data_IF_125944432690
#
_entry.id   IF_125944432690
#
_cell.length_a   1.000
_cell.length_b   1.000
_cell.length_c   1.000
_cell.angle_alpha   90.00
_cell.angle_beta   90.00
_cell.angle_gamma   90.00
#
_symmetry.space_group_name_H-M   'P 1'
#
loop_
_entity.id
_entity.type
_entity.pdbx_description
1 polymer ?
#
# COMPACT_ATOMS: atom_id res chain seq x y z
N UNK A 1 -18.03 -2.11 29.57
CA UNK A 1 -18.17 -3.08 28.36
C UNK A 1 -19.14 -2.27 27.61
N UNK A 2 -18.77 -1.52 26.35
CA UNK A 2 -19.44 -1.22 25.34
C UNK A 2 -19.39 -1.95 24.29
N UNK A 3 -20.05 -2.67 23.68
CA UNK A 3 -19.81 -3.46 23.05
C UNK A 3 -19.90 -2.88 21.12
N UNK A 4 -19.03 -2.63 20.45
CA UNK A 4 -19.10 -2.14 19.15
C UNK A 4 -19.99 -3.11 18.71
N UNK A 5 -20.99 -2.87 18.16
CA UNK A 5 -22.07 -3.65 17.20
C UNK A 5 -21.10 -3.76 15.30
N UNK A 6 -20.85 -4.93 15.01
CA UNK A 6 -20.40 -5.27 14.50
C UNK A 6 -21.68 -4.71 12.88
N UNK A 7 -21.99 -3.78 13.14
CA UNK A 7 -22.48 -3.61 11.68
C UNK A 7 -21.45 -2.91 10.48
N UNK A 8 -21.73 -4.00 9.33
CA UNK A 8 -21.35 -4.17 8.65
C UNK A 8 -21.18 -2.76 7.78
N UNK A 9 -20.14 -2.64 6.79
CA UNK A 9 -20.41 -1.28 6.01
C UNK A 9 -21.43 -1.14 5.15
N UNK A 10 -21.69 0.10 4.91
CA UNK A 10 -22.96 0.67 3.76
C UNK A 10 -22.79 -0.24 2.81
N UNK A 11 -23.30 -0.89 1.59
CA UNK A 11 -23.00 -1.23 0.06
C UNK A 11 -21.80 -0.57 -0.76
N UNK A 12 -20.66 -0.52 -0.57
CA UNK A 12 -20.03 -0.35 -1.89
C UNK A 12 -20.44 -1.36 -3.22
N UNK A 13 -20.28 -0.31 -3.91
CA UNK A 13 -20.96 -1.20 -5.36
C UNK A 13 -20.54 -2.02 -5.90
N UNK A 14 -20.94 -3.31 -6.14
CA UNK A 14 -20.70 -5.12 -6.69
C UNK A 14 -19.20 -4.46 -7.72
N UNK A 15 -19.04 -3.95 -8.01
CA UNK A 15 -17.32 -3.55 -8.64
C UNK A 15 -16.35 -3.17 -7.56
N UNK A 16 -16.78 -2.46 -6.69
CA UNK A 16 -15.58 -2.12 -5.75
C UNK A 16 -15.60 -3.48 -4.66
N UNK A 17 -16.44 -4.07 -4.36
CA UNK A 17 -16.62 -5.31 -3.83
C UNK A 17 -15.52 -6.72 -4.40
N UNK A 18 -15.74 -6.36 -5.71
CA UNK A 18 -15.20 -7.69 -6.51
C UNK A 18 -13.42 -7.17 -6.64
N UNK A 19 -13.54 -5.63 -6.87
CA UNK A 19 -11.63 -5.19 -7.15
C UNK A 19 -11.31 -5.38 -5.03
N UNK A 20 -11.85 -5.41 -4.18
CA UNK A 20 -11.32 -5.41 -3.00
C UNK A 20 -10.96 -7.09 -2.60
N UNK A 21 -12.04 -7.95 -2.95
CA UNK A 21 -11.63 -9.14 -2.76
C UNK A 21 -10.22 -9.51 -3.82
N UNK A 22 -10.34 -8.85 -5.04
CA UNK A 22 -9.36 -9.32 -6.15
C UNK A 22 -8.24 -8.81 -5.22
N UNK A 23 -7.71 -7.70 -4.44
CA UNK A 23 -6.56 -7.09 -4.11
C UNK A 23 -5.91 -7.53 -3.47
N UNK A 24 -7.29 -8.46 -2.43
CA UNK A 24 -7.10 -8.91 -0.62
C UNK A 24 -6.38 -10.54 -1.69
N UNK A 25 -6.65 -11.06 -2.36
CA UNK A 25 -6.17 -12.54 -2.80
C UNK A 25 -4.72 -12.22 -3.68
N UNK A 26 -4.50 -11.03 -4.19
CA UNK A 26 -3.40 -11.31 -4.51
C UNK A 26 -1.90 -11.06 -3.24
N UNK A 27 -2.37 -9.75 -2.06
CA UNK A 27 -1.94 -10.04 -1.03
C UNK A 27 -1.82 -10.80 -0.68
N UNK A 28 -2.64 -12.19 -0.44
CA UNK A 28 -2.39 -13.66 0.41
C UNK A 28 -1.59 -14.37 -0.25
N UNK A 29 -1.27 -13.85 -2.07
CA UNK A 29 -0.18 -15.21 -2.54
C UNK A 29 1.17 -14.10 -2.24
N UNK A 30 1.00 -12.65 -2.05
CA UNK A 30 2.53 -12.21 -2.01
C UNK A 30 3.17 -12.37 -0.63
N UNK A 31 2.01 -12.50 0.68
CA UNK A 31 2.62 -12.09 1.67
C UNK A 31 3.12 -13.24 2.81
N UNK A 32 4.32 -13.58 2.86
CA UNK A 32 4.01 -14.87 4.12
C UNK A 32 3.58 -15.21 5.07
N UNK A 33 3.07 -16.09 5.77
CA UNK A 33 2.68 -15.94 7.45
C UNK A 33 3.85 -15.83 8.11
N UNK A 34 3.49 -15.35 9.40
CA UNK A 34 2.46 -14.55 10.01
C UNK A 34 2.11 -13.04 9.52
N UNK A 35 1.38 -12.51 8.69
CA UNK A 35 1.34 -11.55 8.22
C UNK A 35 -0.07 -11.22 7.74
N UNK A 36 -1.04 -10.04 8.24
CA UNK A 36 -2.12 -9.99 7.79
C UNK A 36 -2.05 -9.03 6.63
N UNK A 37 -3.22 -9.29 6.02
CA UNK A 37 -3.56 -8.52 4.58
C UNK A 37 -4.94 -8.62 4.01
N UNK A 38 -5.53 -7.61 4.31
CA UNK A 38 -6.67 -6.76 4.26
C UNK A 38 -6.94 -6.14 2.79
N UNK A 39 -8.07 -6.18 2.46
CA UNK A 39 -8.68 -4.93 1.18
C UNK A 39 -10.02 -4.76 1.18
N UNK A 40 -10.93 -3.53 1.26
CA UNK A 40 -12.21 -3.55 1.27
C UNK A 40 -12.66 -2.22 0.71
N UNK A 41 -13.73 -2.24 -0.11
CA UNK A 41 -14.37 -0.75 -0.24
C UNK A 41 -14.12 0.14 0.57
N UNK A 42 -13.62 1.54 -0.35
CA UNK A 42 -13.98 2.54 0.71
C UNK A 42 -15.20 3.11 1.47
N UNK A 43 -15.66 3.23 2.14
CA UNK A 43 -16.52 3.55 3.45
C UNK A 43 -15.95 4.63 4.33
N UNK A 44 -17.44 4.76 4.99
CA UNK A 44 -17.54 5.47 6.42
C UNK A 44 -17.39 4.03 7.46
N UNK A 45 -16.29 4.02 8.34
CA UNK A 45 -15.78 3.64 9.58
C UNK A 45 -15.76 4.03 10.90
N UNK A 46 -16.12 3.87 11.70
CA UNK A 46 -15.61 4.54 12.82
C UNK A 46 -14.26 4.84 13.41
N UNK A 47 -14.21 5.59 13.36
CA UNK A 47 -12.56 6.46 13.89
C UNK A 47 -12.44 5.91 15.11
N UNK A 48 -11.09 5.87 15.99
CA UNK A 48 -10.53 5.95 16.84
C UNK A 48 -11.06 7.32 17.53
N UNK A 49 -11.06 7.63 18.74
CA UNK A 49 -11.13 9.39 19.08
C UNK A 49 -9.82 9.42 18.31
N UNK A 50 -8.56 9.71 19.12
CA UNK A 50 -7.22 9.78 18.83
C UNK A 50 -6.72 9.73 17.00
N UNK A 51 -7.94 9.52 15.74
CA UNK A 51 -7.60 9.07 14.96
C UNK A 51 -8.60 10.24 14.07
N UNK A 52 -9.77 10.20 15.05
CA UNK A 52 -10.80 11.68 14.53
C UNK A 52 -10.27 12.63 13.76
N UNK A 53 -9.35 13.53 15.23
CA UNK A 53 -8.76 14.90 14.89
C UNK A 53 -7.51 15.26 13.62
N UNK A 54 -6.86 14.09 12.87
CA UNK A 54 -6.04 14.08 12.28
C UNK A 54 -7.03 14.23 10.28
N UNK A 55 -8.41 14.09 10.46
CA UNK A 55 -9.34 13.90 9.38
C UNK A 55 -10.82 14.94 9.82
N UNK A 56 -10.51 15.87 10.68
CA UNK A 56 -11.96 16.79 11.13
C UNK A 56 -12.12 17.80 10.63
N UNK A 57 -11.02 18.44 9.03
CA UNK A 57 -11.42 19.38 8.05
C UNK A 57 -11.49 18.30 7.23
N UNK A 58 -11.03 17.03 7.16
CA UNK A 58 -10.67 16.77 5.56
C UNK A 58 -12.70 16.82 4.89
N UNK A 59 -12.37 16.87 3.72
CA UNK A 59 -13.31 16.21 2.74
C UNK A 59 -13.86 15.38 2.80
N UNK A 60 -15.34 14.81 2.59
CA UNK A 60 -16.04 13.36 3.24
C UNK A 60 -15.30 12.20 2.46
N UNK A 61 -14.99 12.07 1.16
CA UNK A 61 -14.41 11.33 0.62
C UNK A 61 -12.95 10.68 1.01
N UNK A 62 -12.23 11.86 1.69
CA UNK A 62 -10.72 11.65 1.89
C UNK A 62 -10.66 11.70 3.87
N UNK A 63 -11.87 11.49 4.09
CA UNK A 63 -12.40 10.79 5.71
C UNK A 63 -12.73 9.37 5.65
N UNK A 64 -13.45 8.87 5.03
CA UNK A 64 -13.45 7.72 4.44
C UNK A 64 -12.29 6.68 4.32
N UNK A 65 -11.60 7.68 3.18
CA UNK A 65 -10.08 6.85 2.70
C UNK A 65 -9.74 6.14 3.41
N UNK A 66 -9.39 7.31 4.72
CA UNK A 66 -8.66 7.69 5.91
C UNK A 66 -9.51 6.56 6.68
N UNK A 67 -10.44 6.87 7.41
CA UNK A 67 -11.09 6.28 7.82
C UNK A 67 -11.55 4.51 7.63
N UNK A 68 -11.80 3.79 6.32
CA UNK A 68 -11.04 1.99 5.82
C UNK A 68 -9.60 2.23 6.14
N UNK A 69 -8.95 3.05 5.66
CA UNK A 69 -7.60 2.20 5.95
C UNK A 69 -7.42 2.14 7.72
N UNK A 70 -7.54 3.23 8.39
CA UNK A 70 -7.37 2.80 9.92
C UNK A 70 -8.42 1.33 10.60
N UNK A 71 -9.70 1.51 9.82
CA UNK A 71 -10.52 0.17 10.52
C UNK A 71 -9.52 -1.05 10.06
N UNK A 72 -9.22 -1.44 9.02
CA UNK A 72 -8.31 -2.66 7.86
C UNK A 72 -7.45 -2.79 8.91
N UNK A 73 -6.73 -2.06 9.42
CA UNK A 73 -5.35 -1.66 9.98
C UNK A 73 -5.67 -2.29 11.58
N UNK A 74 -6.39 -1.68 12.65
CA UNK A 74 -6.91 -2.29 13.54
C UNK A 74 -7.60 -3.78 13.55
N UNK A 75 -8.00 -3.84 12.25
CA UNK A 75 -8.80 -5.45 12.26
C UNK A 75 -7.33 -6.46 11.59
N UNK A 76 -6.54 -5.85 11.25
CA UNK A 76 -4.85 -6.44 11.54
C UNK A 76 -4.35 -6.67 12.39
N UNK A 77 -4.19 -5.72 13.51
CA UNK A 77 -3.41 -5.57 14.50
C UNK A 77 -4.52 -6.45 15.41
N UNK A 78 -5.75 -6.89 15.81
CA UNK A 78 -6.51 -7.80 16.58
C UNK A 78 -6.32 -9.93 15.74
N UNK A 79 -6.37 -9.18 14.55
CA UNK A 79 -5.65 -10.64 14.00
C UNK A 79 -4.40 -11.34 14.65
N UNK A 80 -3.43 -10.55 14.26
CA UNK A 80 -2.17 -10.99 14.92
C UNK A 80 -2.02 -10.61 15.89
N UNK A 81 -3.02 -10.65 17.10
CA UNK A 81 -3.05 -11.27 18.72
C UNK A 81 -2.68 -9.61 19.54
N UNK A 82 -2.72 -8.44 18.56
CA UNK A 82 -2.16 -7.66 19.40
C UNK A 82 -2.98 -6.31 19.86
N UNK A 83 -2.95 -5.25 20.87
CA UNK A 83 -4.29 -4.33 20.89
C UNK A 83 -4.64 -3.97 20.14
N UNK A 84 -6.26 -3.68 20.17
CA UNK A 84 -6.71 -2.64 19.28
C UNK A 84 -6.21 -1.19 19.64
N UNK A 85 -5.11 -0.14 19.02
CA UNK A 85 -4.73 1.18 19.20
C UNK A 85 -4.62 1.92 17.90
N UNK A 86 -5.15 3.36 18.27
CA UNK A 86 -4.76 4.12 17.50
C UNK A 86 -3.97 4.24 16.96
N UNK A 87 -3.89 4.17 15.24
CA UNK A 87 -2.42 4.41 14.37
C UNK A 87 -2.63 6.34 14.60
N UNK A 88 -1.76 6.77 14.60
CA UNK A 88 -1.56 7.82 14.82
C UNK A 88 -0.61 8.35 13.09
N UNK A 89 -1.08 9.52 12.41
CA UNK A 89 -0.26 10.52 11.51
C UNK A 89 0.59 10.94 11.81
N UNK A 90 2.19 10.36 11.67
CA UNK A 90 3.27 10.63 11.17
C UNK A 90 3.59 11.82 10.55
N UNK A 91 5.09 12.99 10.76
CA UNK A 91 5.51 14.39 9.98
C UNK A 91 4.98 13.73 8.40
N UNK A 92 5.30 13.04 7.90
CA UNK A 92 5.25 12.79 6.47
C UNK A 92 3.95 12.11 6.31
N UNK A 93 2.74 12.21 7.07
CA UNK A 93 1.69 11.84 6.70
C UNK A 93 1.52 9.99 6.75
N UNK A 94 2.41 9.55 7.20
CA UNK A 94 2.66 8.30 7.02
C UNK A 94 2.14 7.53 8.32
N UNK A 95 1.45 6.32 8.44
CA UNK A 95 0.80 5.57 9.57
C UNK A 95 2.18 5.33 10.83
N UNK A 96 1.70 5.99 11.57
CA UNK A 96 2.75 5.26 12.38
C UNK A 96 2.59 4.14 13.43
N UNK A 97 2.96 2.82 13.45
CA UNK A 97 2.62 1.69 13.57
C UNK A 97 3.11 1.42 15.00
N UNK A 98 2.43 0.60 15.82
CA UNK A 98 2.78 -0.17 17.02
C UNK A 98 4.42 -0.66 16.98
N UNK A 99 5.28 -0.83 18.19
CA UNK A 99 6.77 -1.08 17.84
C UNK A 99 6.71 -2.75 17.41
N UNK A 100 5.52 -3.30 18.14
CA UNK A 100 5.52 -4.26 17.16
C UNK A 100 4.83 -5.30 15.51
N UNK A 101 4.70 -3.84 14.94
CA UNK A 101 4.39 -4.54 14.26
C UNK A 101 4.91 -3.38 13.00
N UNK A 102 5.25 -3.75 11.37
CA UNK A 102 5.15 -3.02 10.16
C UNK A 102 4.21 -3.22 9.98
N UNK A 103 4.02 -2.08 8.82
CA UNK A 103 2.77 -2.39 7.82
C UNK A 103 2.66 -0.68 7.02
N UNK A 104 1.85 -1.13 5.92
CA UNK A 104 1.69 -0.12 5.03
C UNK A 104 -0.02 0.31 4.35
N UNK A 105 -0.34 1.10 4.54
CA UNK A 105 -2.07 1.30 3.79
C UNK A 105 -1.70 2.11 1.94
N UNK A 106 -2.86 1.31 1.49
CA UNK A 106 -3.08 2.04 0.01
C UNK A 106 -4.39 2.41 -0.18
N UNK A 107 -5.02 3.84 -1.19
CA UNK A 107 -6.42 3.26 -1.66
C UNK A 107 -6.33 4.32 -2.78
N UNK A 108 -6.91 3.93 -3.84
CA UNK A 108 -7.25 4.66 -4.66
C UNK A 108 -8.60 3.98 -5.51
N UNK A 109 -9.07 4.84 -6.34
CA UNK A 109 -10.41 4.58 -6.52
C UNK A 109 -11.66 4.30 -5.35
N UNK A 110 -11.95 3.26 -5.43
CA UNK A 110 -13.04 2.99 -4.98
C UNK A 110 -12.48 1.58 -3.32
N UNK A 111 -11.62 1.27 -3.77
CA UNK A 111 -10.49 0.09 -3.20
C UNK A 111 -9.68 1.22 -1.84
N UNK A 112 -8.87 0.21 -0.89
CA UNK A 112 -8.50 0.47 0.23
C UNK A 112 -7.48 -1.04 0.62
N UNK A 113 -6.22 -0.95 0.98
CA UNK A 113 -5.79 -2.47 1.19
C UNK A 113 -5.05 -1.98 2.30
N UNK A 114 -4.18 -2.97 2.85
CA UNK A 114 -3.27 -2.96 4.17
C UNK A 114 -2.31 -4.06 4.20
N UNK A 115 -1.85 -3.95 4.75
CA UNK A 115 -0.92 -5.29 4.84
C UNK A 115 0.10 -4.85 5.93
N UNK A 116 -0.26 -5.70 6.97
CA UNK A 116 0.81 -5.95 8.66
C UNK A 116 1.69 -6.86 8.71
N UNK A 117 2.95 -6.83 9.30
CA UNK A 117 3.68 -8.36 9.58
C UNK A 117 4.31 -7.97 11.07
N UNK A 118 4.22 -9.11 11.92
CA UNK A 118 4.68 -8.60 13.44
C UNK A 118 6.29 -8.50 13.30
N UNK A 119 6.73 -7.72 14.81
CA UNK A 119 8.11 -7.76 14.73
C UNK A 119 8.32 -8.50 15.88
N UNK A 120 9.67 -8.55 16.15
CA UNK A 120 10.29 -9.25 14.43
C UNK A 120 10.18 -10.34 14.15
N UNK A 121 10.55 -9.89 12.65
CA UNK A 121 10.21 -10.60 11.25
C UNK A 121 11.26 -11.35 10.69
N UNK A 122 12.30 -12.40 10.94
CA UNK A 122 13.71 -12.68 10.23
C UNK A 122 13.49 -12.69 8.66
N UNK A 123 12.67 -12.39 8.74
CA UNK A 123 12.49 -11.70 6.84
C UNK A 123 11.86 -10.64 6.17
N UNK A 124 11.26 -9.99 7.04
CA UNK A 124 10.81 -8.64 6.92
C UNK A 124 10.67 -7.12 7.61
N UNK A 125 11.80 -6.69 6.79
CA UNK A 125 12.63 -5.31 7.74
C UNK A 125 11.46 -4.37 7.27
N UNK A 126 10.79 -4.54 6.38
CA UNK A 126 9.93 -3.23 5.68
C UNK A 126 8.75 -3.59 4.28
N UNK A 127 7.33 -3.78 4.40
CA UNK A 127 6.44 -3.49 3.53
C UNK A 127 5.94 -2.18 2.83
N UNK A 128 5.72 -2.47 1.91
CA UNK A 128 5.07 -1.91 1.18
C UNK A 128 3.98 -2.17 0.28
N UNK A 129 2.66 -1.55 0.00
CA UNK A 129 1.77 -1.68 -1.02
C UNK A 129 1.03 -0.76 -1.55
N UNK A 130 0.91 -0.66 -2.90
CA UNK A 130 0.34 0.77 -3.24
C UNK A 130 -0.63 -0.21 -4.96
N UNK A 131 -1.69 0.72 -4.72
CA UNK A 131 -2.77 0.44 -5.81
C UNK A 131 -3.37 1.53 -6.58
N UNK A 132 -3.32 1.66 -7.61
CA UNK A 132 -3.05 2.57 -8.80
C UNK A 132 -4.58 2.17 -9.84
N UNK A 133 -5.87 3.13 -9.57
CA UNK A 133 -6.80 3.27 -10.60
C UNK A 133 -6.73 3.37 -11.67
N UNK A 134 -6.77 2.52 -12.96
CA UNK A 134 -6.20 2.60 -13.85
C UNK A 134 -6.71 4.02 -15.16
N UNK A 135 -8.26 3.83 -14.52
CA UNK A 135 -9.00 5.23 -15.06
C UNK A 135 -8.84 6.63 -15.05
N UNK A 136 -8.05 6.58 -13.89
CA UNK A 136 -7.65 8.43 -13.51
C UNK A 136 -6.44 8.05 -13.96
N UNK A 137 -5.25 7.49 -14.53
CA UNK A 137 -4.03 7.31 -14.66
C UNK A 137 -3.25 7.77 -15.43
N UNK A 138 -3.96 6.63 -16.36
CA UNK A 138 -3.23 5.85 -17.31
C UNK A 138 -2.39 7.36 -18.58
N UNK A 139 -3.09 8.34 -18.87
CA UNK A 139 -2.46 9.68 -19.20
C UNK A 139 -1.69 10.49 -18.41
N UNK A 140 -2.18 10.68 -17.20
CA UNK A 140 -1.40 11.29 -16.47
C UNK A 140 0.16 11.14 -15.87
N UNK A 141 0.23 9.45 -16.29
CA UNK A 141 1.51 8.51 -15.66
C UNK A 141 2.65 8.89 -16.46
N UNK A 142 2.24 8.86 -18.04
CA UNK A 142 2.83 9.55 -19.13
C UNK A 142 4.19 10.60 -19.55
N UNK A 143 3.00 11.78 -18.72
CA UNK A 143 3.44 13.03 -18.82
C UNK A 143 4.40 13.13 -17.17
N UNK A 144 3.84 12.30 -16.13
CA UNK A 144 4.44 12.47 -15.52
C UNK A 144 6.34 12.01 -15.48
N UNK A 145 6.20 11.01 -16.29
CA UNK A 145 7.38 9.86 -16.07
C UNK A 145 8.91 10.35 -15.78
N UNK A 146 9.18 11.64 -16.28
CA UNK A 146 10.37 12.42 -15.66
C UNK A 146 10.66 12.99 -14.68
N UNK A 147 9.18 12.92 -13.20
CA UNK A 147 9.42 13.22 -12.14
C UNK A 147 9.32 11.70 -11.04
N UNK A 148 9.20 10.79 -11.64
CA UNK A 148 9.53 10.09 -11.05
C UNK A 148 10.68 8.36 -11.88
N UNK A 149 10.62 8.72 -13.01
CA UNK A 149 11.47 7.34 -13.73
C UNK A 149 13.28 8.47 -13.74
N UNK A 150 14.06 7.61 -13.99
CA UNK A 150 15.64 7.97 -14.69
C UNK A 150 16.00 7.33 -15.63
N UNK A 151 14.98 6.75 -16.57
CA UNK A 151 15.10 6.32 -17.87
C UNK A 151 14.54 4.91 -18.15
N UNK A 152 14.79 4.65 -19.60
CA UNK A 152 14.21 3.39 -20.14
C UNK A 152 14.53 2.39 -19.62
N UNK A 153 15.42 1.76 -18.84
CA UNK A 153 15.70 0.46 -18.38
C UNK A 153 14.75 -0.05 -16.84
N UNK A 154 14.44 1.41 -16.84
CA UNK A 154 13.19 0.95 -15.67
C UNK A 154 11.86 0.54 -16.09
N UNK A 155 11.68 1.14 -17.51
CA UNK A 155 10.63 0.37 -17.89
C UNK A 155 10.25 -0.63 -18.80
N UNK A 156 11.72 -0.96 -18.95
CA UNK A 156 11.85 -2.90 -19.23
C UNK A 156 12.04 -3.18 -18.13
N UNK A 157 11.97 -2.93 -17.10
CA UNK A 157 11.83 -3.68 -15.95
C UNK A 157 10.39 -3.89 -15.51
N UNK A 158 9.86 -3.03 -15.47
CA UNK A 158 8.63 -2.83 -14.93
C UNK A 158 7.40 -3.85 -16.31
N UNK A 159 7.96 -3.53 -17.42
CA UNK A 159 7.72 -4.28 -18.33
C UNK A 159 7.36 -5.91 -18.42
N UNK A 160 8.83 -6.50 -17.87
CA UNK A 160 9.25 -7.52 -17.58
C UNK A 160 7.99 -8.52 -16.51
N UNK A 161 7.01 -7.36 -15.83
CA UNK A 161 5.99 -8.63 -15.14
C UNK A 161 5.11 -9.23 -16.15
N UNK A 162 4.42 -8.54 -17.20
CA UNK A 162 4.11 -8.99 -18.15
C UNK A 162 2.53 -8.71 -18.25
N UNK A 163 1.65 -7.58 -17.95
CA UNK A 163 0.84 -7.52 -17.36
C UNK A 163 0.39 -6.13 -18.14
N UNK A 164 -0.94 -6.32 -19.06
CA UNK A 164 -1.22 -5.67 -20.07
C UNK A 164 -1.94 -4.47 -19.76
N UNK A 165 -1.01 -3.79 -19.02
CA UNK A 165 -1.09 -2.45 -18.71
C UNK A 165 0.30 -1.36 -19.49
N UNK A 166 0.17 -0.07 -19.43
CA UNK A 166 1.44 0.67 -19.91
C UNK A 166 2.33 0.74 -18.58
N UNK A 167 3.61 0.26 -18.98
CA UNK A 167 4.89 0.21 -18.37
C UNK A 167 4.45 1.00 -17.24
N UNK A 168 4.68 2.74 -17.80
CA UNK A 168 4.68 3.78 -16.80
C UNK A 168 3.78 3.78 -15.14
N UNK A 169 2.57 3.29 -14.92
CA UNK A 169 2.12 3.13 -14.28
C UNK A 169 2.50 1.81 -13.28
N UNK A 170 3.05 0.65 -13.47
CA UNK A 170 3.68 -0.04 -13.46
C UNK A 170 5.19 0.32 -12.43
N UNK A 171 5.74 0.68 -12.69
CA UNK A 171 6.89 1.43 -12.54
C UNK A 171 6.89 2.81 -11.08
N UNK A 172 5.44 3.46 -11.53
CA UNK A 172 4.88 4.40 -10.60
C UNK A 172 4.80 3.43 -9.55
N UNK A 173 3.67 2.80 -9.48
CA UNK A 173 3.03 1.96 -7.95
C UNK A 173 4.11 0.94 -7.45
N UNK A 174 5.57 0.62 -8.51
CA UNK A 174 6.23 -0.51 -7.81
C UNK A 174 7.39 0.62 -6.84
N UNK A 175 7.44 2.04 -7.07
CA UNK A 175 8.03 2.89 -6.53
C UNK A 175 7.54 3.08 -5.29
N UNK A 176 6.26 3.41 -5.26
CA UNK A 176 5.56 3.59 -4.48
C UNK A 176 5.06 2.75 -3.30
N UNK A 177 5.77 1.86 -3.73
CA UNK A 177 5.50 0.23 -2.53
C UNK A 177 7.01 0.37 -2.41
N UNK A 178 7.54 0.26 -2.40
CA UNK A 178 9.29 0.19 -2.26
C UNK A 178 9.48 2.08 -1.40
N UNK A 179 9.29 3.29 -1.86
CA UNK A 179 8.92 4.05 -0.78
C UNK A 179 8.44 3.96 0.26
N UNK A 180 6.83 2.88 0.58
CA UNK A 180 6.09 2.97 1.33
C UNK A 180 7.00 1.99 2.45
N UNK A 181 7.98 0.84 1.67
CA UNK A 181 8.55 -0.38 2.42
C UNK A 181 9.77 0.49 3.15
N UNK A 182 10.57 1.68 3.10
CA UNK A 182 11.74 1.79 3.38
C UNK A 182 11.25 3.32 4.05
N UNK A 183 10.47 4.03 3.72
CA UNK A 183 10.15 5.28 4.45
C UNK A 183 10.19 5.74 5.83
N UNK A 184 9.53 4.63 6.81
CA UNK A 184 9.66 4.36 8.55
C UNK A 184 10.61 4.38 8.93
N UNK A 185 11.80 3.72 8.06
CA UNK A 185 13.11 3.84 8.38
C UNK A 185 14.02 4.87 8.03
N UNK A 186 13.96 5.57 7.22
CA UNK A 186 14.56 6.68 6.89
C UNK A 186 14.25 7.83 7.65
N UNK A 187 12.90 7.99 7.67
CA UNK A 187 12.41 8.59 8.40
C UNK A 187 12.39 10.33 7.35
N UNK A 188 12.68 10.85 6.57
CA UNK A 188 12.50 11.86 5.71
C UNK A 188 11.98 11.49 4.44
N UNK A 189 11.65 12.41 3.67
CA UNK A 189 10.81 12.64 2.22
C UNK A 189 12.39 11.56 0.88
N UNK A 190 11.26 10.89 0.05
CA UNK A 190 12.32 10.01 -0.57
C UNK A 190 11.90 10.19 -2.12
N UNK A 191 12.56 10.69 -2.36
CA UNK A 191 12.71 11.54 -3.99
C UNK A 191 12.17 9.82 -5.03
N UNK A 192 11.11 9.36 -5.61
CA UNK A 192 11.18 8.66 -6.36
C UNK A 192 12.10 7.84 -7.05
N UNK A 193 13.02 9.02 -8.04
CA UNK A 193 14.31 8.46 -8.51
C UNK A 193 15.40 8.52 -8.02
N UNK A 194 15.13 8.15 -6.56
CA UNK A 194 16.46 7.78 -5.50
C UNK A 194 16.15 6.21 -5.81
N UNK A 195 15.35 5.60 -5.94
CA UNK A 195 14.65 4.25 -6.50
C UNK A 195 14.66 4.29 -7.91
N UNK A 196 15.79 3.02 -7.68
CA UNK A 196 16.47 2.75 -9.23
C UNK A 196 15.89 0.89 -9.39
N UNK A 197 14.86 0.60 -10.21
CA UNK A 197 14.39 -0.85 -10.43
C UNK A 197 14.72 -1.01 -11.78
N UNK A 198 15.87 -2.07 -11.95
CA UNK A 198 15.91 -3.03 -12.94
C UNK A 198 16.02 -4.16 -13.66
N UNK A 199 15.92 -5.01 -14.01
CA UNK A 199 15.45 -6.11 -14.71
C UNK A 199 17.24 -6.87 -14.83
N UNK A 200 17.73 -7.63 -14.36
CA UNK A 200 18.85 -8.07 -14.10
C UNK A 200 18.98 -9.73 -13.92
N UNK A 201 18.36 -10.45 -14.43
CA UNK A 201 18.17 -11.85 -14.22
C UNK A 201 17.09 -11.98 -13.10
N UNK A 202 16.37 -10.75 -13.10
CA UNK A 202 15.46 -10.58 -12.03
C UNK A 202 15.34 -9.47 -11.49
N UNK A 203 14.21 -9.08 -10.75
CA UNK A 203 14.56 -7.64 -10.21
C UNK A 203 15.01 -7.33 -9.30
N UNK A 204 15.62 -6.32 -9.56
CA UNK A 204 16.87 -5.48 -8.62
C UNK A 204 16.30 -3.86 -8.31
N UNK A 205 16.48 -4.11 -6.94
CA UNK A 205 15.75 -2.56 -7.06
C UNK A 205 17.07 -1.82 -5.77
N UNK A 206 17.36 -0.33 -5.98
CA UNK A 206 18.22 0.48 -5.01
C UNK A 206 17.42 1.20 -4.66
N UNK A 207 18.79 1.66 -3.46
CA UNK A 207 17.56 3.14 -3.22
C UNK A 207 19.40 4.00 -2.71
N UNK A 208 20.02 5.13 -3.16
CA UNK A 208 20.76 5.83 -2.74
C UNK A 208 21.71 5.41 -3.43
N UNK A 209 21.99 4.53 -4.08
CA UNK A 209 22.97 3.80 -4.81
C UNK A 209 23.04 2.20 -4.23
N UNK A 210 22.88 1.92 -3.01
CA UNK A 210 22.88 0.48 -2.24
C UNK A 210 21.45 -0.12 -2.75
N UNK A 211 21.93 -1.03 -2.68
CA UNK A 211 20.91 -2.76 -3.09
C UNK A 211 20.31 -2.66 -2.43
N UNK A 212 18.86 -3.12 -2.24
CA UNK A 212 17.88 -3.06 -1.09
C UNK A 212 17.39 -4.70 -1.70
N UNK A 213 17.30 -5.80 -0.94
CA UNK A 213 16.85 -7.00 -0.93
C UNK A 213 15.78 -7.20 -0.53
N UNK A 214 14.84 -7.02 -1.57
CA UNK A 214 13.71 -6.16 -2.23
C UNK A 214 12.59 -7.50 -2.83
N UNK A 215 11.94 -8.31 -2.60
CA UNK A 215 11.27 -8.97 -3.10
C UNK A 215 9.67 -8.53 -3.59
N UNK A 216 9.95 -8.09 -5.05
CA UNK A 216 8.77 -7.29 -5.42
C UNK A 216 7.60 -8.06 -6.35
N UNK A 217 6.30 -7.41 -6.38
CA UNK A 217 5.31 -8.19 -6.86
C UNK A 217 4.41 -6.91 -7.48
N UNK A 218 3.95 -7.45 -8.69
CA UNK A 218 2.54 -6.51 -9.67
C UNK A 218 1.54 -7.77 -10.22
N UNK A 219 0.56 -7.09 -10.28
CA UNK A 219 -0.56 -7.65 -10.89
C UNK A 219 -1.89 -6.23 -11.04
N UNK A 220 -2.36 -6.71 -12.29
CA UNK A 220 -3.06 -6.20 -12.81
C UNK A 220 -4.53 -6.94 -13.08
N UNK A 221 -5.62 -6.03 -12.78
CA UNK A 221 -7.00 -6.77 -12.78
C UNK A 221 -8.21 -5.51 -12.47
N UNK A 222 -9.08 -5.70 -13.23
CA UNK A 222 -10.74 -5.10 -12.64
C UNK A 222 -10.16 -3.32 -12.76
N UNK A 223 -9.74 -3.58 -13.62
CA UNK A 223 -9.47 -1.48 -13.52
C UNK A 223 -8.43 -1.16 -12.43
N UNK A 224 -7.66 -1.86 -11.76
CA UNK A 224 -6.10 -1.64 -10.94
C UNK A 224 -5.08 -2.10 -11.20
N UNK A 225 -3.92 -2.05 -11.25
CA UNK A 225 -2.69 -1.99 -10.64
C UNK A 225 -2.50 -2.05 -9.21
N UNK A 226 -2.00 -3.25 -8.95
CA UNK A 226 -1.83 -3.31 -7.23
C UNK A 226 0.05 -3.97 -7.30
N UNK A 227 1.22 -3.09 -6.28
CA UNK A 227 2.02 -3.46 -6.35
C UNK A 227 2.61 -3.85 -4.91
N UNK A 228 3.60 -4.50 -4.77
CA UNK A 228 3.50 -4.89 -3.54
C UNK A 228 5.60 -4.97 -3.34
N UNK A 229 6.47 -4.32 -2.45
CA UNK A 229 7.91 -4.33 -1.59
C UNK A 229 7.60 -4.90 -0.54
N UNK A 230 8.49 -5.85 -0.69
CA UNK A 230 8.69 -6.51 0.28
C UNK A 230 10.10 -6.69 0.65
N UNK A 231 10.83 -5.96 1.89
CA UNK A 231 12.39 -5.32 2.27
C UNK A 231 12.56 -6.71 3.53
N UNK A 232 13.95 -7.41 3.07
CA UNK A 232 14.37 -8.20 3.98
C UNK A 232 15.28 -7.45 4.52
#
# INVERSE_FOLDING_TARGET
MTGWSDAGPPAGGASADRAARWAGSQLRGWFPDPAFVGAAPIADHPLHPDEAAAVARAVPRRRMEFATGRWLSRRGLRELGLPDTAIAVGPLHNPVWPAAVTGTITHDGEVCAVALARRPAPAIAGIGIDLVHLPRCERQMRDLLPVFSTGPAELEAAAAFGLSVAPEVVLFSLKESVIKAISARIGDFIDPRAIDIRWRQGIVCRHAGGRLDARMHAAAGLGYVLTAALIA
#
